data_IF_027223951047
#
_entry.id   IF_027223951047
#
_cell.length_a   1.000
_cell.length_b   1.000
_cell.length_c   1.000
_cell.angle_alpha   90.00
_cell.angle_beta   90.00
_cell.angle_gamma   90.00
#
_symmetry.space_group_name_H-M   'P 1'
#
loop_
_entity.id
_entity.type
_entity.pdbx_description
1 polymer ?
#
# COMPACT_ATOMS: atom_id res chain seq x y z
N UNK A 1 69.25 39.04 10.48
CA UNK A 1 68.82 37.48 10.56
C UNK A 1 68.22 37.33 12.07
N UNK A 2 66.67 36.92 11.80
CA UNK A 2 65.96 36.54 12.56
C UNK A 2 66.09 34.70 12.21
N UNK A 3 65.64 34.01 13.46
CA UNK A 3 65.22 33.05 13.32
C UNK A 3 64.23 32.53 14.62
N UNK A 4 63.30 32.78 13.71
CA UNK A 4 62.06 31.86 14.31
C UNK A 4 61.79 30.43 13.79
N UNK A 5 61.85 29.73 14.34
CA UNK A 5 61.23 28.28 14.19
C UNK A 5 60.45 28.00 15.42
N UNK A 6 59.38 28.77 15.30
CA UNK A 6 57.92 28.07 15.06
C UNK A 6 57.61 26.67 15.82
N UNK A 7 57.22 26.07 17.10
CA UNK A 7 55.88 25.69 16.97
C UNK A 7 55.76 25.16 16.14
N UNK A 8 55.93 23.16 17.20
CA UNK A 8 54.95 22.12 16.28
C UNK A 8 53.35 22.32 16.06
N UNK A 9 53.12 21.80 14.91
CA UNK A 9 51.73 22.10 15.01
C UNK A 9 51.12 20.82 15.47
N UNK A 10 49.98 21.32 16.27
CA UNK A 10 49.43 20.20 17.30
C UNK A 10 47.94 20.02 16.41
N UNK A 11 48.33 19.63 14.88
CA UNK A 11 46.86 19.36 13.64
C UNK A 11 46.50 18.00 13.29
N UNK A 12 47.18 17.31 14.41
CA UNK A 12 46.97 15.98 13.78
C UNK A 12 45.36 15.44 15.28
N UNK A 13 44.27 15.99 15.32
CA UNK A 13 43.91 15.53 16.69
C UNK A 13 42.20 16.45 16.07
N UNK A 14 41.26 15.11 15.49
CA UNK A 14 39.88 15.08 15.57
C UNK A 14 39.02 15.57 14.27
N UNK A 15 39.49 15.71 13.46
CA UNK A 15 38.86 16.26 11.94
C UNK A 15 37.86 15.09 11.60
N UNK A 16 36.99 14.25 12.94
CA UNK A 16 36.01 13.64 12.10
C UNK A 16 34.81 13.50 13.33
N UNK A 17 34.51 15.37 13.44
CA UNK A 17 32.97 15.04 14.38
C UNK A 17 31.64 15.01 13.59
N UNK A 18 31.73 14.99 12.75
CA UNK A 18 30.37 15.10 11.89
C UNK A 18 29.32 13.78 11.86
N UNK A 19 30.67 13.31 10.82
CA UNK A 19 30.06 11.98 10.07
C UNK A 19 30.14 10.51 11.45
N UNK A 20 31.27 10.97 12.28
CA UNK A 20 31.48 9.81 12.91
C UNK A 20 30.14 9.90 13.98
N UNK A 21 29.46 11.41 14.57
CA UNK A 21 28.68 11.48 15.47
C UNK A 21 27.67 10.93 14.63
N UNK A 22 26.83 11.36 13.54
CA UNK A 22 25.63 10.77 13.29
C UNK A 22 25.48 9.47 12.64
N UNK A 23 26.65 8.67 12.65
CA UNK A 23 26.72 7.20 12.67
C UNK A 23 25.96 6.63 14.61
N UNK A 24 27.04 7.51 15.18
CA UNK A 24 26.72 6.70 16.63
C UNK A 24 25.31 7.31 16.97
N UNK A 25 24.92 8.03 16.51
CA UNK A 25 23.37 8.87 17.18
C UNK A 25 22.68 7.95 16.03
N UNK A 26 22.51 7.28 14.95
CA UNK A 26 21.85 7.39 13.67
C UNK A 26 20.91 8.14 13.06
N UNK A 27 21.58 9.01 13.09
CA UNK A 27 21.07 10.35 12.44
C UNK A 27 21.62 10.47 11.35
N UNK A 28 21.10 10.08 10.07
CA UNK A 28 21.34 10.02 8.54
C UNK A 28 21.72 11.85 8.24
N UNK A 29 22.72 12.25 7.58
CA UNK A 29 23.13 13.28 7.15
C UNK A 29 22.11 14.57 6.53
N UNK A 30 22.14 15.37 6.98
CA UNK A 30 20.89 16.28 6.43
C UNK A 30 20.35 16.44 5.45
N UNK A 31 21.25 16.32 4.49
CA UNK A 31 21.50 16.46 2.79
C UNK A 31 20.73 15.31 2.26
N UNK A 32 20.91 14.22 2.67
CA UNK A 32 20.33 13.10 2.40
C UNK A 32 18.55 12.87 2.67
N UNK A 33 18.50 13.72 3.91
CA UNK A 33 17.22 13.63 4.42
C UNK A 33 15.88 14.27 3.69
N UNK A 34 16.72 15.60 3.51
CA UNK A 34 16.05 16.87 2.42
C UNK A 34 15.65 16.04 1.33
N UNK A 35 16.62 15.11 0.42
CA UNK A 35 16.25 14.61 -0.49
C UNK A 35 15.44 13.65 -0.78
N UNK A 36 15.74 12.69 0.41
CA UNK A 36 14.37 11.87 0.65
C UNK A 36 13.18 12.47 1.03
N UNK A 37 12.85 13.85 1.57
CA UNK A 37 11.45 14.01 1.14
C UNK A 37 11.02 14.90 0.16
N UNK A 38 11.96 15.80 -0.70
CA UNK A 38 11.73 16.15 -1.96
C UNK A 38 11.65 14.85 -2.87
N UNK A 39 11.65 13.72 -3.27
CA UNK A 39 11.93 12.78 -3.92
C UNK A 39 10.28 12.24 -3.75
N UNK A 40 10.12 12.22 -2.40
CA UNK A 40 8.48 11.34 -1.92
C UNK A 40 7.76 12.50 -1.65
N UNK A 41 8.19 14.01 -2.18
CA UNK A 41 6.63 14.77 -2.41
C UNK A 41 6.84 14.79 -4.17
N UNK A 42 7.65 14.56 -5.18
CA UNK A 42 7.61 15.00 -6.49
C UNK A 42 7.30 13.29 -6.98
N UNK A 43 7.53 12.34 -6.85
CA UNK A 43 6.77 11.60 -7.27
C UNK A 43 5.91 10.95 -7.42
N UNK A 44 4.93 11.08 -6.04
CA UNK A 44 3.38 10.96 -6.10
C UNK A 44 2.46 12.05 -6.31
N UNK A 45 3.18 13.42 -6.06
CA UNK A 45 2.29 14.33 -6.10
C UNK A 45 2.84 15.68 -7.48
N UNK A 46 3.73 15.44 -7.22
CA UNK A 46 3.52 16.46 -8.62
C UNK A 46 4.13 15.72 -9.89
N UNK A 47 4.11 14.28 -9.82
CA UNK A 47 4.25 13.33 -11.24
C UNK A 47 5.28 13.34 -11.56
N UNK A 48 6.26 13.88 -11.12
CA UNK A 48 7.28 13.93 -12.21
C UNK A 48 8.09 12.97 -11.44
N UNK A 49 9.42 12.19 -12.41
CA UNK A 49 10.49 11.47 -12.35
C UNK A 49 11.83 12.20 -10.73
N UNK A 50 12.09 11.41 -10.43
CA UNK A 50 12.88 11.82 -9.29
C UNK A 50 13.70 10.92 -8.94
N UNK A 51 15.52 11.64 -9.77
CA UNK A 51 16.59 10.81 -9.39
C UNK A 51 17.50 10.96 -7.92
N UNK A 52 17.02 9.94 -7.36
CA UNK A 52 18.07 10.18 -5.99
C UNK A 52 19.02 9.54 -6.29
N UNK A 53 20.12 9.85 -6.35
CA UNK A 53 21.19 9.47 -7.43
C UNK A 53 21.68 8.72 -8.24
N UNK A 54 21.77 7.42 -8.39
CA UNK A 54 21.59 6.51 -9.37
C UNK A 54 20.69 5.65 -9.52
N UNK A 55 19.74 5.96 -8.47
CA UNK A 55 18.21 5.37 -8.56
C UNK A 55 17.23 6.14 -9.20
N UNK A 56 16.65 5.43 -10.10
CA UNK A 56 15.58 6.25 -10.74
C UNK A 56 14.18 6.09 -10.59
N UNK A 57 13.24 7.25 -9.53
CA UNK A 57 11.60 6.97 -9.26
C UNK A 57 10.77 7.57 -10.48
N UNK A 58 10.24 6.44 -11.04
CA UNK A 58 9.27 6.71 -12.06
C UNK A 58 7.51 7.06 -11.63
N UNK A 59 6.91 8.17 -11.86
CA UNK A 59 5.86 8.19 -10.93
C UNK A 59 4.92 7.38 -11.50
N UNK A 60 4.41 6.68 -12.79
CA UNK A 60 3.87 5.98 -13.00
C UNK A 60 4.09 4.79 -12.08
N UNK A 61 5.06 3.90 -11.73
CA UNK A 61 4.99 2.95 -11.06
C UNK A 61 4.36 3.04 -9.25
N UNK A 62 4.51 4.49 -9.23
CA UNK A 62 3.25 4.13 -7.55
C UNK A 62 2.05 5.35 -7.76
N UNK A 63 1.00 4.74 -6.68
CA UNK A 63 0.42 5.43 -6.81
C UNK A 63 0.30 6.63 -6.47
N UNK A 64 -0.76 7.69 -7.10
CA UNK A 64 -1.03 8.79 -7.19
C UNK A 64 -1.79 9.64 -6.08
N UNK A 65 -1.63 10.17 -5.13
CA UNK A 65 -2.28 11.02 -4.14
C UNK A 65 -3.42 12.15 -4.97
N UNK A 66 -4.86 11.58 -5.04
CA UNK A 66 -5.46 11.96 -5.98
C UNK A 66 -6.35 13.58 -5.15
N UNK A 67 -5.93 14.31 -5.50
CA UNK A 67 -5.86 15.72 -4.66
C UNK A 67 -7.68 16.15 -5.33
N UNK A 68 -8.21 17.20 -3.88
CA UNK A 68 -9.62 18.09 -4.69
C UNK A 68 -10.70 17.23 -3.41
N UNK A 69 -12.04 17.52 -3.66
CA UNK A 69 -13.04 17.18 -3.37
C UNK A 69 -13.29 15.94 -4.05
N UNK A 70 -13.05 14.62 -4.24
CA UNK A 70 -14.18 13.72 -5.05
C UNK A 70 -15.85 13.47 -5.47
N UNK A 71 -16.44 13.25 -3.69
CA UNK A 71 -17.66 13.64 -3.68
C UNK A 71 -18.20 14.52 -3.05
N UNK A 72 -19.13 15.08 -3.36
CA UNK A 72 -19.62 16.36 -3.40
C UNK A 72 -20.08 16.11 -1.48
N UNK A 73 -19.92 16.82 -0.24
CA UNK A 73 -20.58 16.66 0.73
C UNK A 73 -21.88 16.60 1.04
N UNK A 74 -22.69 16.00 -0.13
CA UNK A 74 -24.05 15.35 -0.33
C UNK A 74 -24.67 14.20 -0.56
N UNK A 75 -22.90 13.86 -1.55
CA UNK A 75 -23.31 12.39 -1.92
C UNK A 75 -22.67 11.50 -1.46
N UNK A 76 -23.35 11.42 -0.07
CA UNK A 76 -22.64 10.40 0.95
C UNK A 76 -23.28 8.98 0.44
N UNK A 77 -21.95 8.05 0.82
CA UNK A 77 -23.16 6.54 1.07
C UNK A 77 -24.33 6.56 1.73
N UNK A 78 -25.25 5.80 1.35
CA UNK A 78 -26.58 5.35 2.41
C UNK A 78 -26.35 5.24 3.84
N UNK A 79 -26.84 5.74 4.74
CA UNK A 79 -26.34 5.22 5.69
C UNK A 79 -26.27 3.63 6.21
N UNK A 80 -26.92 2.94 5.54
CA UNK A 80 -27.09 1.45 5.30
C UNK A 80 -26.43 0.58 4.26
N UNK A 81 -25.76 1.29 3.78
CA UNK A 81 -25.11 0.78 2.27
C UNK A 81 -23.88 0.16 2.89
N UNK A 82 -23.19 0.28 3.54
CA UNK A 82 -22.00 -0.38 4.05
C UNK A 82 -22.42 -0.33 5.94
N UNK A 83 -22.14 -2.07 5.95
CA UNK A 83 -22.59 -2.14 7.50
C UNK A 83 -22.01 -2.92 7.99
N UNK A 84 -21.46 -2.46 9.53
CA UNK A 84 -20.43 -3.50 10.51
C UNK A 84 -20.68 -4.63 11.54
N UNK A 85 -22.35 -4.23 11.62
CA UNK A 85 -23.41 -5.15 12.40
C UNK A 85 -22.80 -6.72 11.91
N UNK A 86 -22.57 -7.64 13.14
CA UNK A 86 -22.16 -9.06 12.63
C UNK A 86 -23.62 -10.00 12.15
N UNK A 87 -24.65 -9.51 11.70
CA UNK A 87 -25.35 -10.11 11.33
C UNK A 87 -25.49 -11.34 10.10
N UNK A 88 -24.12 -12.28 9.92
CA UNK A 88 -23.85 -13.21 9.04
C UNK A 88 -24.24 -14.48 9.41
N UNK A 89 -25.22 -15.06 8.84
CA UNK A 89 -25.81 -16.12 8.89
C UNK A 89 -25.36 -16.93 7.65
N UNK A 90 -24.63 -18.22 8.00
CA UNK A 90 -24.33 -19.54 6.93
C UNK A 90 -25.58 -20.32 6.61
N UNK A 91 -26.57 -19.38 5.65
CA UNK A 91 -27.58 -20.11 5.39
C UNK A 91 -26.91 -21.02 4.14
N UNK A 92 -25.96 -21.67 3.71
CA UNK A 92 -26.03 -21.76 1.84
C UNK A 92 -26.86 -21.06 0.89
N UNK A 93 -27.29 -19.84 1.52
CA UNK A 93 -27.60 -19.22 0.22
C UNK A 93 -26.70 -18.84 -0.24
N UNK A 94 -26.87 -17.77 -1.39
CA UNK A 94 -25.78 -17.39 -2.30
C UNK A 94 -25.14 -16.31 -1.87
N UNK A 95 -24.22 -15.94 -1.48
CA UNK A 95 -23.09 -14.84 -0.50
C UNK A 95 -21.80 -14.95 -1.93
N UNK A 96 -21.23 -13.58 -1.55
CA UNK A 96 -20.15 -12.95 -2.22
C UNK A 96 -19.09 -13.13 -0.69
N UNK A 97 -18.03 -13.36 -1.13
CA UNK A 97 -16.79 -13.07 -0.25
C UNK A 97 -15.82 -12.73 -0.31
N UNK A 98 -14.61 -11.86 0.02
CA UNK A 98 -13.51 -11.15 -1.07
C UNK A 98 -11.97 -11.09 -0.04
N UNK A 99 -11.14 -11.91 -0.56
CA UNK A 99 -10.21 -11.52 0.25
C UNK A 99 -8.57 -11.09 -0.18
N UNK A 100 -8.04 -10.52 0.29
CA UNK A 100 -6.50 -10.02 -0.14
C UNK A 100 -5.49 -11.05 0.77
N UNK A 101 -4.43 -11.62 0.34
CA UNK A 101 -3.37 -12.48 0.93
C UNK A 101 -2.04 -11.97 0.13
N UNK A 102 -0.92 -11.69 1.32
CA UNK A 102 0.30 -11.75 1.14
C UNK A 102 1.53 -12.45 2.04
N UNK A 103 2.15 -12.78 1.10
CA UNK A 103 3.69 -13.93 1.24
C UNK A 103 4.49 -13.11 0.87
N UNK A 104 6.00 -13.51 0.99
CA UNK A 104 6.84 -13.55 0.65
C UNK A 104 7.23 -13.81 -1.17
N UNK A 105 6.38 -14.43 -1.49
CA UNK A 105 6.37 -15.05 -3.00
C UNK A 105 5.17 -14.03 -3.61
N UNK A 106 4.43 -13.09 -3.18
CA UNK A 106 3.95 -12.19 -3.84
C UNK A 106 2.40 -11.56 -2.86
N UNK A 107 1.69 -11.16 -3.72
CA UNK A 107 0.54 -10.33 -3.64
C UNK A 107 -1.04 -11.08 -4.49
N UNK A 108 -1.85 -11.53 -3.51
CA UNK A 108 -2.69 -11.72 -4.60
C UNK A 108 -4.22 -11.93 -4.12
N UNK A 109 -5.16 -11.52 -4.60
CA UNK A 109 -6.44 -11.00 -4.33
C UNK A 109 -7.58 -11.76 -5.07
N UNK A 110 -8.37 -11.78 -4.61
CA UNK A 110 -9.73 -12.93 -4.86
C UNK A 110 -10.91 -12.62 -4.36
N UNK A 111 -12.04 -12.51 -5.36
CA UNK A 111 -13.29 -12.95 -4.33
C UNK A 111 -14.00 -14.19 -5.48
N UNK A 112 -14.64 -15.03 -3.93
CA UNK A 112 -15.88 -16.14 -4.38
C UNK A 112 -17.30 -15.29 -4.36
N UNK A 113 -18.00 -16.37 -5.16
CA UNK A 113 -19.52 -16.52 -4.98
C UNK A 113 -19.61 -17.88 -4.48
N UNK A 114 -20.35 -18.49 -3.28
CA UNK A 114 -20.76 -19.51 -2.63
C UNK A 114 -22.10 -19.35 -2.64
N UNK A 115 -22.74 -20.52 -3.56
CA UNK A 115 -24.12 -21.40 -3.09
C UNK A 115 -23.92 -22.63 -2.62
N UNK A 116 -25.01 -22.72 -1.91
CA UNK A 116 -25.10 -24.21 -1.29
C UNK A 116 -23.36 -25.12 -0.80
N UNK A 117 -22.73 -24.50 0.02
CA UNK A 117 -21.31 -24.31 0.39
C UNK A 117 -20.38 -24.86 -0.32
N UNK A 118 -20.58 -24.43 -2.29
CA UNK A 118 -19.64 -24.76 -2.68
C UNK A 118 -18.84 -23.68 -3.66
N UNK A 119 -18.22 -23.26 -4.05
CA UNK A 119 -17.88 -22.11 -5.10
C UNK A 119 -18.02 -21.81 -6.30
N UNK A 120 -19.52 -21.50 -6.86
CA UNK A 120 -19.86 -21.74 -8.40
C UNK A 120 -18.90 -20.79 -9.15
N UNK A 121 -18.57 -19.67 -8.81
CA UNK A 121 -17.84 -19.16 -9.46
C UNK A 121 -16.00 -17.86 -8.48
N UNK A 122 -15.68 -18.15 -9.12
CA UNK A 122 -14.37 -16.88 -8.07
C UNK A 122 -13.85 -15.89 -9.55
N UNK A 123 -12.99 -14.73 -8.58
CA UNK A 123 -11.90 -14.02 -9.75
C UNK A 123 -10.62 -14.27 -8.92
N UNK A 124 -9.63 -14.22 -9.07
CA UNK A 124 -8.25 -14.30 -9.07
C UNK A 124 -7.37 -13.48 -9.71
N UNK A 125 -6.96 -12.43 -8.63
CA UNK A 125 -6.01 -11.51 -9.56
C UNK A 125 -4.79 -11.57 -9.02
N UNK A 126 -3.55 -11.78 -9.93
CA UNK A 126 -2.03 -12.05 -9.25
C UNK A 126 -1.30 -10.80 -9.08
N UNK A 127 -1.13 -10.02 -8.07
CA UNK A 127 -0.99 -8.66 -7.71
C UNK A 127 0.94 -9.00 -7.57
N UNK A 128 1.43 -7.58 -7.74
CA UNK A 128 3.19 -7.64 -7.59
C UNK A 128 3.79 -7.58 -5.71
N UNK A 129 4.81 -8.65 -5.81
CA UNK A 129 5.64 -8.57 -4.32
C UNK A 129 5.15 -6.92 -3.69
N UNK A 130 5.59 -6.26 -4.80
CA UNK A 130 5.52 -4.79 -3.82
C UNK A 130 4.05 -4.46 -3.47
N UNK A 131 2.90 -4.84 -3.86
CA UNK A 131 1.71 -4.31 -3.76
C UNK A 131 1.33 -4.67 -2.22
N UNK A 132 0.92 -4.27 -1.21
CA UNK A 132 0.26 -4.21 0.21
C UNK A 132 -0.84 -5.14 0.13
N UNK A 133 -0.93 -5.76 1.23
CA UNK A 133 -2.53 -6.57 1.55
C UNK A 133 -3.62 -5.42 1.36
N UNK A 134 -4.04 -4.21 1.77
CA UNK A 134 -4.68 -3.96 1.79
C UNK A 134 -5.64 -3.04 0.22
N UNK A 135 -3.97 -2.95 -0.58
CA UNK A 135 -4.35 -3.33 -1.71
C UNK A 135 -5.44 -4.21 -2.40
N UNK A 136 -4.89 -5.28 -2.45
CA UNK A 136 -5.25 -6.71 -2.53
C UNK A 136 -6.87 -6.55 -1.90
N UNK A 137 -6.96 -6.48 -0.45
CA UNK A 137 -8.09 -6.71 -0.01
C UNK A 137 -9.17 -5.31 -0.91
N UNK A 138 -8.78 -3.96 -1.47
CA UNK A 138 -9.58 -2.62 -1.86
C UNK A 138 -10.08 -3.69 -3.47
N UNK A 139 -8.95 -3.94 -4.09
CA UNK A 139 -9.21 -4.90 -5.49
C UNK A 139 -10.26 -5.67 -5.16
N UNK A 140 -10.51 -6.89 -4.25
CA UNK A 140 -11.24 -8.14 -4.45
C UNK A 140 -12.65 -6.98 -4.07
N UNK A 141 -12.93 -6.22 -3.36
CA UNK A 141 -14.03 -5.73 -3.47
C UNK A 141 -14.58 -4.93 -4.53
N UNK A 142 -13.75 -4.10 -5.01
CA UNK A 142 -13.87 -3.31 -6.31
C UNK A 142 -14.40 -4.52 -7.21
N UNK A 143 -13.29 -5.80 -7.71
CA UNK A 143 -13.95 -6.91 -8.55
C UNK A 143 -15.34 -7.22 -8.64
N UNK A 144 -15.53 -7.50 -6.69
CA UNK A 144 -16.78 -8.12 -6.60
C UNK A 144 -17.95 -7.14 -6.81
N UNK A 145 -17.69 -5.61 -6.61
CA UNK A 145 -18.48 -5.04 -6.79
C UNK A 145 -19.38 -4.64 -8.37
N UNK A 146 -17.90 -4.72 -8.54
CA UNK A 146 -18.25 -4.83 -10.53
C UNK A 146 -19.17 -5.96 -10.99
N UNK A 147 -18.52 -7.37 -10.94
CA UNK A 147 -19.53 -8.47 -10.59
C UNK A 147 -21.03 -8.35 -10.14
N UNK A 148 -21.38 -7.67 -9.26
CA UNK A 148 -22.58 -7.34 -8.42
C UNK A 148 -23.66 -6.65 -9.53
N UNK A 149 -22.62 -5.42 -10.31
CA UNK A 149 -23.42 -4.22 -10.76
C UNK A 149 -24.51 -5.02 -11.29
N UNK A 150 -24.49 -5.58 -12.73
CA UNK A 150 -25.25 -6.27 -13.14
C UNK A 150 -26.84 -6.65 -12.72
N UNK A 151 -26.69 -7.28 -11.15
CA UNK A 151 -27.91 -7.75 -11.02
C UNK A 151 -28.88 -7.28 -10.50
N UNK A 152 -28.51 -6.54 -10.77
CA UNK A 152 -30.24 -5.42 -10.30
C UNK A 152 -31.08 -5.83 -8.99
N UNK A 153 -30.27 -6.60 -7.92
CA UNK A 153 -31.17 -7.01 -6.97
C UNK A 153 -30.26 -6.61 -5.24
N UNK A 154 -30.35 -6.96 -4.69
CA UNK A 154 -30.03 -6.70 -3.32
C UNK A 154 -29.00 -7.83 -3.04
N UNK A 155 -27.37 -7.30 -3.01
CA UNK A 155 -26.35 -8.15 -3.12
C UNK A 155 -25.82 -7.85 -1.57
N UNK A 156 -24.94 -8.52 -1.03
CA UNK A 156 -24.02 -8.20 0.12
C UNK A 156 -23.04 -9.03 -0.14
N UNK A 157 -21.87 -8.63 0.00
CA UNK A 157 -20.70 -8.62 -0.42
C UNK A 157 -19.29 -8.80 1.17
N UNK A 158 -19.29 -9.73 1.44
CA UNK A 158 -18.49 -9.90 3.01
C UNK A 158 -17.06 -10.16 2.66
N UNK A 159 -16.37 -9.17 3.51
CA UNK A 159 -14.90 -8.82 3.60
C UNK A 159 -14.69 -8.71 5.43
N UNK A 160 -13.54 -9.29 5.46
CA UNK A 160 -13.17 -9.49 6.89
C UNK A 160 -11.91 -7.82 6.92
N UNK A 161 -11.73 -7.22 5.62
CA UNK A 161 -11.10 -5.99 6.27
C UNK A 161 -11.62 -4.66 6.20
N UNK A 162 -11.58 -4.70 8.12
CA UNK A 162 -12.09 -3.18 8.38
C UNK A 162 -11.24 -2.00 7.73
N UNK A 163 -9.89 -2.49 7.85
CA UNK A 163 -9.21 -1.32 7.09
C UNK A 163 -9.91 -0.48 5.70
N UNK A 164 -10.49 -1.74 5.03
CA UNK A 164 -10.97 -1.41 3.48
C UNK A 164 -12.05 -0.54 3.49
N UNK A 165 -12.99 -0.97 4.60
CA UNK A 165 -14.16 -0.40 4.65
C UNK A 165 -14.55 0.91 5.09
N UNK A 166 -13.42 1.27 6.05
CA UNK A 166 -13.28 2.35 6.37
C UNK A 166 -12.45 3.09 5.55
N UNK A 167 -11.97 2.96 5.10
CA UNK A 167 -11.05 3.89 3.97
C UNK A 167 -12.18 3.82 3.03
N UNK A 168 -13.10 3.04 2.82
CA UNK A 168 -14.38 3.74 1.55
C UNK A 168 -15.40 4.30 2.41
N UNK A 169 -15.53 4.04 3.70
CA UNK A 169 -16.81 5.39 4.05
C UNK A 169 -15.52 6.62 4.39
N UNK A 170 -14.64 6.81 4.43
CA UNK A 170 -14.13 7.84 4.46
C UNK A 170 -14.12 8.71 3.08
N UNK A 171 -14.93 9.82 2.93
CA UNK A 171 -15.67 10.65 1.61
C UNK A 171 -14.09 11.44 1.46
N UNK A 172 -13.28 11.77 2.37
CA UNK A 172 -11.78 12.36 2.23
C UNK A 172 -10.78 11.37 1.76
N UNK A 173 -10.89 9.86 1.50
CA UNK A 173 -9.78 9.30 1.10
C UNK A 173 -9.13 10.31 -0.32
N UNK A 174 -7.96 9.61 -0.11
CA UNK A 174 -6.92 10.47 -1.22
C UNK A 174 -6.65 8.75 -2.49
N UNK A 175 -7.46 8.16 -2.02
CA UNK A 175 -6.59 6.89 -2.80
C UNK A 175 -7.74 6.85 -3.83
N UNK A 176 -7.22 6.10 -5.06
CA UNK A 176 -7.92 6.35 -6.26
C UNK A 176 -8.77 5.38 -6.48
N UNK A 177 -8.08 4.08 -6.01
CA UNK A 177 -9.15 3.11 -5.91
C UNK A 177 -10.15 3.11 -5.19
N UNK A 178 -9.72 3.50 -3.52
CA UNK A 178 -11.16 4.08 -2.91
C UNK A 178 -12.00 4.66 -3.34
N UNK A 179 -11.96 5.75 -3.93
CA UNK A 179 -12.37 7.09 -4.57
C UNK A 179 -13.63 6.11 -5.77
N UNK A 180 -12.73 5.02 -7.16
CA UNK A 180 -13.94 4.34 -7.63
C UNK A 180 -14.75 3.64 -7.07
N UNK A 181 -14.33 3.04 -6.03
CA UNK A 181 -15.49 1.48 -5.26
C UNK A 181 -16.48 2.61 -4.85
N UNK A 182 -16.02 4.11 -4.40
CA UNK A 182 -17.00 4.72 -3.72
C UNK A 182 -18.52 5.04 -4.76
N UNK A 183 -17.56 5.78 -5.56
CA UNK A 183 -18.48 5.92 -7.40
C UNK A 183 -19.43 4.78 -7.87
N UNK A 184 -18.83 3.62 -7.82
CA UNK A 184 -19.40 2.52 -8.17
C UNK A 184 -20.81 1.70 -7.30
N UNK A 185 -20.55 2.41 -5.58
CA UNK A 185 -21.03 2.19 -4.95
C UNK A 185 -21.89 3.31 -5.21
N UNK A 186 -22.57 4.21 -5.22
CA UNK A 186 -23.12 5.41 -5.42
C UNK A 186 -24.67 4.97 -6.62
N UNK A 187 -23.59 4.43 -7.91
CA UNK A 187 -24.30 4.00 -8.60
C UNK A 187 -24.86 2.79 -8.24
N UNK A 188 -24.72 1.79 -7.56
CA UNK A 188 -24.76 0.75 -7.78
C UNK A 188 -25.49 0.34 -5.76
N UNK A 189 -26.61 1.65 -5.38
CA UNK A 189 -27.55 1.53 -4.29
C UNK A 189 -27.66 0.06 -3.62
N UNK A 190 -27.86 -1.16 -4.74
CA UNK A 190 -28.87 -2.50 -4.47
C UNK A 190 -27.21 -3.30 -3.86
N UNK A 191 -25.94 -2.57 -3.95
CA UNK A 191 -24.29 -3.49 -3.40
C UNK A 191 -24.53 -2.98 -2.30
N UNK A 192 -24.29 -4.06 -1.50
CA UNK A 192 -23.79 -3.66 0.27
C UNK A 192 -22.86 -4.34 0.58
N UNK A 193 -21.79 -3.77 1.06
CA UNK A 193 -20.61 -4.31 1.15
C UNK A 193 -20.74 -4.42 3.27
N UNK A 194 -20.32 -5.07 3.34
CA UNK A 194 -20.88 -6.01 4.58
C UNK A 194 -19.47 -6.32 5.30
N UNK A 195 -19.32 -6.23 6.70
CA UNK A 195 -17.57 -6.42 7.28
C UNK A 195 -18.19 -7.81 8.07
N UNK A 196 -17.09 -8.69 8.36
CA UNK A 196 -17.04 -10.25 8.49
C UNK A 196 -16.24 -10.07 10.11
N UNK A 197 -16.35 -10.89 10.77
CA UNK A 197 -15.22 -11.44 11.87
C UNK A 197 -14.66 -12.67 11.42
N UNK A 198 -13.31 -11.62 11.56
CA UNK A 198 -11.80 -12.30 10.83
C UNK A 198 -12.11 -14.04 12.17
N UNK A 199 -11.28 -14.87 11.98
CA UNK A 199 -11.28 -16.00 12.55
C UNK A 199 -12.40 -16.90 13.71
N UNK A 200 -13.47 -16.69 12.99
CA UNK A 200 -14.72 -17.40 13.19
C UNK A 200 -15.12 -18.63 11.93
N UNK A 201 -14.06 -18.62 11.01
CA UNK A 201 -13.84 -19.86 10.51
C UNK A 201 -15.19 -19.99 9.69
N UNK A 202 -16.03 -19.40 8.68
CA UNK A 202 -16.70 -18.83 8.02
C UNK A 202 -16.21 -19.13 6.43
N UNK A 203 -17.13 -20.76 6.14
CA UNK A 203 -16.64 -21.22 5.10
C UNK A 203 -16.16 -20.45 3.83
N UNK A 204 -17.08 -19.54 3.40
CA UNK A 204 -17.25 -18.53 2.09
C UNK A 204 -15.57 -17.72 2.32
N UNK A 205 -15.39 -17.15 3.81
CA UNK A 205 -13.85 -16.48 3.80
C UNK A 205 -12.86 -17.24 4.15
N UNK A 206 -12.86 -18.58 4.52
CA UNK A 206 -11.88 -19.36 4.08
C UNK A 206 -11.71 -19.69 2.42
N UNK A 207 -12.50 -20.11 1.68
CA UNK A 207 -12.60 -19.85 0.87
C UNK A 207 -12.17 -18.58 -0.49
N UNK A 208 -12.07 -17.51 0.03
CA UNK A 208 -11.62 -16.17 -0.39
C UNK A 208 -9.79 -16.03 0.09
N UNK A 209 -9.76 -16.41 1.53
CA UNK A 209 -8.54 -16.56 1.60
C UNK A 209 -7.66 -17.69 0.96
N UNK A 210 -8.34 -18.71 0.79
CA UNK A 210 -7.67 -19.86 -0.25
C UNK A 210 -7.23 -19.51 -1.23
N UNK A 211 -8.21 -18.82 -2.27
CA UNK A 211 -7.85 -18.21 -3.00
C UNK A 211 -7.37 -16.85 -3.85
N UNK A 212 -7.16 -16.34 -3.02
CA UNK A 212 -6.50 -14.87 -2.89
C UNK A 212 -4.52 -15.69 -2.53
N UNK A 213 -4.67 -16.81 -1.97
CA UNK A 213 -2.75 -17.43 -1.61
C UNK A 213 -2.49 -18.28 -2.72
N UNK A 214 -4.11 -18.79 -3.70
CA UNK A 214 -3.53 -19.57 -4.94
C UNK A 214 -3.27 -18.27 -6.38
N UNK A 215 -3.94 -17.09 -6.08
CA UNK A 215 -3.51 -16.07 -7.12
C UNK A 215 -2.46 -15.27 -7.12
N UNK A 216 -1.47 -15.53 -5.62
CA UNK A 216 0.25 -15.63 -5.96
C UNK A 216 0.73 -16.26 -6.88
N UNK A 217 0.30 -17.34 -7.05
CA UNK A 217 0.90 -18.57 -7.81
C UNK A 217 -0.13 -18.52 -9.08
N UNK A 218 -1.26 -19.32 -9.03
CA UNK A 218 -2.19 -19.17 -9.98
C UNK A 218 -2.63 -18.60 -10.74
N UNK A 219 -2.82 -17.35 -10.10
CA UNK A 219 -4.13 -15.98 -10.70
C UNK A 219 -3.72 -15.50 -12.20
N UNK A 220 -4.54 -14.80 -12.27
CA UNK A 220 -3.95 -14.24 -13.45
C UNK A 220 -3.22 -12.45 -13.12
N UNK A 221 -2.53 -12.16 -13.80
CA UNK A 221 -1.96 -11.17 -13.89
C UNK A 221 -2.19 -9.69 -13.86
N UNK A 222 -2.19 -8.85 -12.46
CA UNK A 222 -3.81 -7.77 -12.53
C UNK A 222 -2.27 -6.37 -12.17
N UNK A 223 -1.88 -5.56 -12.83
CA UNK A 223 -1.05 -4.79 -12.69
C UNK A 223 -1.99 -3.70 -11.68
N UNK A 224 -1.26 -3.53 -10.79
CA UNK A 224 -1.51 -2.12 -9.79
C UNK A 224 -0.10 -1.40 -9.28
N UNK A 225 -0.59 0.62 -9.47
CA UNK A 225 0.81 1.01 -8.69
C UNK A 225 1.48 0.74 -7.58
N UNK A 226 2.13 0.70 -7.20
CA UNK A 226 3.24 0.45 -5.84
C UNK A 226 2.36 1.28 -4.96
N UNK A 227 2.25 0.75 -3.61
CA UNK A 227 1.66 1.72 -2.61
C UNK A 227 3.16 3.02 -2.31
N UNK A 228 2.12 4.02 -1.80
CA UNK A 228 3.51 5.25 -1.11
C UNK A 228 4.45 4.42 -0.12
N UNK A 229 3.98 3.58 0.89
CA UNK A 229 4.42 3.46 1.72
C UNK A 229 5.83 2.11 1.08
N UNK A 230 5.75 1.76 -0.06
CA UNK A 230 6.80 1.09 -0.70
C UNK A 230 7.33 1.85 -0.94
N UNK A 231 7.05 3.12 -1.85
CA UNK A 231 8.09 4.49 -2.51
C UNK A 231 8.60 4.60 -0.97
N UNK A 232 8.39 4.77 0.21
CA UNK A 232 9.00 5.34 1.22
C UNK A 232 10.24 4.93 1.61
N UNK A 233 9.57 3.01 1.66
CA UNK A 233 10.35 2.44 1.75
C UNK A 233 11.96 1.68 0.96
N UNK A 234 11.68 2.04 -0.29
CA UNK A 234 12.81 2.37 -1.25
C UNK A 234 13.61 3.48 -1.12
N UNK A 235 12.97 4.78 -1.17
CA UNK A 235 13.73 5.59 -0.88
C UNK A 235 14.37 5.66 0.40
N UNK A 236 14.16 5.06 1.53
CA UNK A 236 14.43 4.77 2.85
C UNK A 236 15.85 3.62 2.60
N UNK A 237 15.56 3.03 1.90
CA UNK A 237 16.79 2.06 1.67
C UNK A 237 17.90 2.34 0.50
N UNK A 238 17.36 3.05 -0.30
CA UNK A 238 18.83 4.00 -1.37
C UNK A 238 19.33 4.63 -0.74
N UNK A 239 18.69 5.59 0.26
CA UNK A 239 19.43 6.32 1.24
C UNK A 239 20.50 5.81 1.89
N UNK A 240 19.93 4.81 3.02
CA UNK A 240 20.84 3.86 4.01
C UNK A 240 22.20 3.52 2.94
N UNK A 241 21.85 2.76 1.59
CA UNK A 241 22.95 2.06 1.17
C UNK A 241 23.90 3.20 0.83
N UNK A 242 24.04 4.70 0.65
CA UNK A 242 24.24 5.58 0.20
C UNK A 242 25.09 6.37 1.18
N UNK A 243 24.73 6.35 2.15
CA UNK A 243 25.12 6.35 3.82
C UNK A 243 26.19 5.58 4.31
N UNK A 244 26.25 4.19 4.12
CA UNK A 244 26.57 3.14 4.22
C UNK A 244 28.22 3.18 3.33
N UNK A 245 27.91 4.09 1.81
CA UNK A 245 29.24 3.81 1.07
C UNK A 245 29.61 5.00 1.22
N UNK A 246 29.42 5.99 1.87
CA UNK A 246 29.65 6.94 1.81
C UNK A 246 30.62 6.97 3.20
N UNK A 247 30.01 6.36 4.42
CA UNK A 247 30.98 5.85 5.39
C UNK A 247 32.25 5.11 4.86
N UNK A 248 31.96 4.16 4.69
CA UNK A 248 32.92 3.22 3.86
C UNK A 248 34.28 4.01 3.35
N UNK A 249 33.94 5.00 2.46
CA UNK A 249 34.68 5.70 1.51
C UNK A 249 35.91 6.34 2.33
N UNK A 250 34.91 7.47 3.26
CA UNK A 250 36.10 7.54 4.70
C UNK A 250 36.55 7.12 5.39
N UNK A 251 36.42 5.40 5.79
CA UNK A 251 37.38 5.09 6.52
C UNK A 251 38.84 4.86 6.02
N UNK A 252 38.36 3.96 4.42
CA UNK A 252 39.28 3.92 3.48
C UNK A 252 40.39 4.97 2.83
N UNK A 253 40.20 6.21 3.46
CA UNK A 253 41.30 6.93 2.77
C UNK A 253 41.85 7.71 4.21
N UNK A 254 41.20 7.42 5.56
CA UNK A 254 41.73 7.32 7.02
C UNK A 254 42.93 6.07 7.48
N UNK A 255 42.87 5.06 6.72
CA UNK A 255 43.71 4.07 6.59
C UNK A 255 44.78 4.14 5.59
#
# INVERSE_FOLDING_TARGET
>A
MADDSRKQPLDEIWTTPTAALQVVTGLKPLHLQIQQEVTYVQVPRLRSSSNFFTVIFSPTDYESKSSGIHIHPHNFLSHNQISFAENHRDSGAKARYTDGSKTDEGTGSAYCILENYGIITSWQGKLDHSNSVFQAEILAIKMAIEAASSLHRPIKIWTESLSSLMAILNPKSHHSMVREIQTLLLSHKHVHPRWLKANVGYLGNECADQLAKEAITKGNPFFLPKPLSYLKSEIRSAALSIWQDNWLQYTRYSA
#
